data_IF_923378440195
#
_entry.id   IF_923378440195
#
_cell.length_a   1.000
_cell.length_b   1.000
_cell.length_c   1.000
_cell.angle_alpha   90.00
_cell.angle_beta   90.00
_cell.angle_gamma   90.00
#
_symmetry.space_group_name_H-M   'P 1'
#
loop_
_entity.id
_entity.type
_entity.pdbx_description
1 polymer ?
2 branched ?
3 non-polymer ?
4 water ?
#
# COMPACT_ATOMS: atom_id res chain seq x y z
N UNK A 1 11.28 5.61 11.26
CA UNK A 1 9.93 6.02 10.80
C UNK A 1 10.04 6.87 9.54
N UNK A 2 8.98 6.89 8.75
CA UNK A 2 8.99 7.69 7.55
C UNK A 2 7.90 8.74 7.65
N UNK A 3 8.18 9.94 7.15
CA UNK A 3 7.23 11.05 7.20
C UNK A 3 7.00 11.73 5.87
N UNK A 4 5.76 12.20 5.68
CA UNK A 4 5.38 12.90 4.48
C UNK A 4 4.43 14.04 4.84
N UNK A 5 4.74 15.23 4.36
CA UNK A 5 3.93 16.41 4.62
C UNK A 5 3.30 16.88 3.32
N UNK A 6 1.96 16.86 3.26
CA UNK A 6 1.24 17.30 2.06
C UNK A 6 1.41 18.81 1.83
N UNK A 7 1.73 19.57 2.87
CA UNK A 7 1.92 21.01 2.70
C UNK A 7 3.27 21.26 2.00
N UNK A 8 3.20 21.83 0.80
CA UNK A 8 4.40 22.10 0.03
C UNK A 8 4.87 20.89 -0.75
N UNK A 9 4.05 19.85 -0.74
CA UNK A 9 4.38 18.64 -1.49
C UNK A 9 4.23 18.85 -3.00
N UNK A 10 5.17 18.31 -3.74
CA UNK A 10 5.12 18.37 -5.19
C UNK A 10 5.46 16.95 -5.63
N UNK A 11 5.47 16.68 -6.94
CA UNK A 11 5.78 15.32 -7.41
C UNK A 11 7.08 14.76 -6.87
N UNK A 12 8.08 15.64 -6.76
CA UNK A 12 9.43 15.29 -6.29
C UNK A 12 9.50 14.85 -4.84
N UNK A 13 8.83 15.58 -3.93
CA UNK A 13 8.89 15.20 -2.52
C UNK A 13 8.13 13.92 -2.28
N UNK A 14 7.05 13.72 -3.03
CA UNK A 14 6.27 12.50 -2.90
C UNK A 14 7.20 11.32 -3.30
N UNK A 15 7.90 11.48 -4.43
CA UNK A 15 8.81 10.46 -4.91
C UNK A 15 9.82 10.09 -3.85
N UNK A 16 10.31 11.09 -3.13
CA UNK A 16 11.28 10.87 -2.07
C UNK A 16 10.68 10.13 -0.87
N UNK A 17 9.43 10.43 -0.55
CA UNK A 17 8.73 9.77 0.55
C UNK A 17 8.51 8.30 0.23
N UNK A 18 8.13 8.02 -1.02
CA UNK A 18 7.89 6.64 -1.45
C UNK A 18 9.19 5.85 -1.52
N UNK A 19 10.28 6.53 -1.86
CA UNK A 19 11.60 5.90 -1.91
C UNK A 19 11.99 5.54 -0.47
N UNK A 20 11.74 6.47 0.44
CA UNK A 20 12.04 6.31 1.87
C UNK A 20 11.26 5.13 2.41
N UNK A 21 10.00 5.04 2.04
CA UNK A 21 9.13 3.95 2.46
C UNK A 21 9.69 2.59 2.01
N UNK A 22 10.14 2.53 0.76
CA UNK A 22 10.71 1.31 0.22
C UNK A 22 11.95 0.91 1.01
N UNK A 23 12.82 1.86 1.26
CA UNK A 23 14.05 1.61 1.98
C UNK A 23 13.84 1.31 3.44
N UNK A 24 12.64 1.58 3.95
CA UNK A 24 12.36 1.30 5.35
C UNK A 24 12.05 -0.18 5.57
N UNK A 25 11.75 -0.88 4.47
CA UNK A 25 11.41 -2.29 4.53
C UNK A 25 12.64 -3.18 4.45
N UNK A 26 12.85 -4.04 5.46
CA UNK A 26 14.01 -4.93 5.45
C UNK A 26 13.93 -6.08 4.46
N UNK A 27 15.10 -6.58 4.07
CA UNK A 27 15.19 -7.70 3.14
C UNK A 27 16.63 -8.17 3.18
N UNK A 28 16.85 -9.47 3.03
CA UNK A 28 18.21 -9.99 3.04
C UNK A 28 18.66 -10.28 1.61
N UNK A 29 17.72 -10.68 0.76
CA UNK A 29 18.06 -11.01 -0.61
C UNK A 29 17.17 -10.33 -1.66
N UNK A 30 17.73 -10.21 -2.86
CA UNK A 30 17.05 -9.65 -4.01
C UNK A 30 16.83 -10.80 -4.97
N UNK A 31 15.70 -10.82 -5.65
CA UNK A 31 15.40 -11.87 -6.61
C UNK A 31 15.21 -11.20 -7.96
N UNK A 32 16.11 -11.49 -8.89
CA UNK A 32 16.07 -10.89 -10.21
C UNK A 32 16.17 -9.39 -10.08
N UNK A 33 16.87 -8.97 -9.02
CA UNK A 33 17.13 -7.56 -8.71
C UNK A 33 16.08 -6.82 -7.89
N UNK A 34 14.99 -7.51 -7.54
CA UNK A 34 13.92 -6.89 -6.74
C UNK A 34 13.93 -7.36 -5.29
N UNK A 35 13.90 -6.42 -4.32
CA UNK A 35 13.91 -6.80 -2.91
C UNK A 35 12.85 -7.83 -2.54
N UNK A 36 13.27 -8.93 -1.93
CA UNK A 36 12.30 -9.94 -1.50
C UNK A 36 11.98 -9.65 -0.03
N UNK A 37 10.70 -9.48 0.27
CA UNK A 37 10.29 -9.19 1.65
C UNK A 37 10.46 -10.39 2.57
N UNK A 38 10.80 -10.11 3.83
CA UNK A 38 11.01 -11.16 4.82
C UNK A 38 9.79 -12.05 5.03
N UNK A 39 10.02 -13.34 5.37
CA UNK A 39 8.90 -14.28 5.60
C UNK A 39 8.09 -13.87 6.83
N UNK A 40 8.81 -13.54 7.88
CA UNK A 40 8.20 -13.10 9.12
C UNK A 40 9.22 -12.34 9.96
N UNK A 41 8.75 -11.55 10.93
CA UNK A 41 9.63 -10.76 11.81
C UNK A 41 9.09 -10.78 13.24
N UNK A 42 9.99 -10.79 14.22
CA UNK A 42 9.59 -10.86 15.62
C UNK A 42 9.35 -9.55 16.37
N UNK A 43 8.23 -9.50 17.07
CA UNK A 43 7.89 -8.36 17.90
C UNK A 43 7.55 -7.07 17.21
N UNK A 44 7.88 -5.97 17.88
CA UNK A 44 7.62 -4.62 17.39
C UNK A 44 8.42 -4.26 16.16
N UNK A 45 9.43 -5.09 15.83
CA UNK A 45 10.23 -4.80 14.66
C UNK A 45 9.52 -5.14 13.36
N UNK A 46 8.32 -5.70 13.50
CA UNK A 46 7.51 -6.09 12.35
C UNK A 46 6.67 -4.94 11.83
N UNK A 47 6.61 -3.84 12.56
CA UNK A 47 5.80 -2.70 12.14
C UNK A 47 6.56 -1.41 11.89
N UNK A 48 6.21 -0.76 10.81
CA UNK A 48 6.79 0.52 10.42
C UNK A 48 5.74 1.60 10.69
N UNK A 49 6.17 2.72 11.25
CA UNK A 49 5.25 3.79 11.54
C UNK A 49 5.40 4.96 10.56
N UNK A 50 4.29 5.32 9.92
CA UNK A 50 4.25 6.42 8.97
C UNK A 50 3.57 7.64 9.60
N UNK A 51 4.26 8.76 9.63
CA UNK A 51 3.67 9.99 10.14
C UNK A 51 3.23 10.77 8.91
N UNK A 52 1.93 10.98 8.78
CA UNK A 52 1.38 11.73 7.66
C UNK A 52 0.76 13.04 8.13
N UNK A 53 1.12 14.12 7.46
CA UNK A 53 0.62 15.44 7.81
C UNK A 53 -0.21 16.04 6.67
N UNK A 54 -1.44 16.44 6.96
CA UNK A 54 -2.27 17.05 5.91
C UNK A 54 -1.86 18.50 5.77
N UNK A 55 -2.40 19.15 4.75
CA UNK A 55 -2.04 20.53 4.46
C UNK A 55 -2.00 21.47 5.66
N UNK A 56 -2.97 21.35 6.58
CA UNK A 56 -3.01 22.24 7.75
C UNK A 56 -2.05 21.84 8.87
N UNK A 57 -1.34 20.75 8.69
CA UNK A 57 -0.40 20.31 9.71
C UNK A 57 -0.87 19.25 10.66
N UNK A 58 -2.14 18.87 10.60
CA UNK A 58 -2.63 17.81 11.49
C UNK A 58 -2.01 16.49 11.06
N UNK A 59 -1.90 15.54 11.98
CA UNK A 59 -1.28 14.28 11.64
C UNK A 59 -1.89 13.01 12.21
N UNK A 60 -1.62 11.91 11.51
CA UNK A 60 -2.04 10.59 11.92
C UNK A 60 -0.82 9.71 11.69
N UNK A 61 -0.63 8.72 12.56
CA UNK A 61 0.49 7.80 12.44
C UNK A 61 -0.08 6.45 12.02
N UNK A 62 0.40 5.94 10.89
CA UNK A 62 -0.08 4.68 10.35
C UNK A 62 0.90 3.53 10.56
N UNK A 63 0.41 2.40 11.06
CA UNK A 63 1.25 1.24 11.32
C UNK A 63 1.18 0.27 10.14
N UNK A 64 2.34 0.02 9.54
CA UNK A 64 2.43 -0.86 8.38
C UNK A 64 3.22 -2.11 8.72
N UNK A 65 2.72 -3.27 8.28
CA UNK A 65 3.40 -4.56 8.52
C UNK A 65 4.54 -4.71 7.51
N UNK A 66 5.78 -4.66 7.95
CA UNK A 66 6.91 -4.75 7.02
C UNK A 66 7.14 -6.04 6.21
N UNK A 67 6.37 -7.08 6.45
CA UNK A 67 6.54 -8.31 5.68
C UNK A 67 5.59 -8.35 4.48
N UNK A 68 4.65 -7.41 4.42
CA UNK A 68 3.69 -7.38 3.31
C UNK A 68 3.33 -5.96 2.85
N UNK A 69 3.58 -4.99 3.72
CA UNK A 69 3.18 -3.60 3.49
C UNK A 69 1.70 -3.35 3.70
N UNK A 70 1.07 -4.20 4.49
CA UNK A 70 -0.34 -4.02 4.79
C UNK A 70 -0.47 -3.01 5.90
N UNK A 71 -1.51 -2.19 5.83
CA UNK A 71 -1.77 -1.20 6.86
C UNK A 71 -2.57 -1.98 7.92
N UNK A 72 -2.23 -1.80 9.19
CA UNK A 72 -2.90 -2.53 10.27
C UNK A 72 -3.86 -1.69 11.09
N UNK A 73 -3.57 -0.41 11.19
CA UNK A 73 -4.38 0.52 11.95
C UNK A 73 -3.64 1.84 11.96
N UNK A 74 -4.14 2.81 12.70
CA UNK A 74 -3.50 4.11 12.78
C UNK A 74 -3.93 4.84 14.05
N UNK A 75 -3.24 5.94 14.34
CA UNK A 75 -3.51 6.72 15.52
C UNK A 75 -3.88 8.17 15.18
N UNK A 76 -4.99 8.64 15.74
CA UNK A 76 -5.48 10.01 15.55
C UNK A 76 -5.58 10.60 16.95
N UNK A 77 -4.67 11.53 17.23
CA UNK A 77 -4.58 12.16 18.55
C UNK A 77 -4.41 10.95 19.47
N UNK A 78 -5.40 10.71 20.32
CA UNK A 78 -5.26 9.70 21.35
C UNK A 78 -6.11 8.46 21.18
N UNK A 79 -6.68 8.26 20.01
CA UNK A 79 -7.47 7.06 19.78
C UNK A 79 -6.75 6.22 18.73
N UNK A 80 -6.59 4.93 18.98
CA UNK A 80 -5.97 4.10 17.98
C UNK A 80 -7.10 3.40 17.25
N UNK A 81 -6.92 3.16 15.95
CA UNK A 81 -7.93 2.45 15.17
C UNK A 81 -7.26 1.28 14.49
N UNK A 82 -7.84 0.09 14.64
CA UNK A 82 -7.28 -1.11 14.05
C UNK A 82 -8.35 -1.82 13.23
N UNK A 83 -7.91 -2.51 12.19
CA UNK A 83 -8.85 -3.26 11.36
C UNK A 83 -9.40 -4.44 12.16
N UNK A 84 -10.55 -4.94 11.75
CA UNK A 84 -11.12 -6.06 12.45
C UNK A 84 -10.60 -7.33 11.80
N UNK A 85 -9.41 -7.74 12.19
CA UNK A 85 -8.81 -8.96 11.68
C UNK A 85 -7.66 -9.35 12.58
N UNK A 86 -7.37 -10.66 12.70
CA UNK A 86 -6.31 -11.23 13.52
C UNK A 86 -4.97 -10.49 13.53
N UNK A 87 -4.37 -10.33 12.35
CA UNK A 87 -3.09 -9.65 12.24
C UNK A 87 -3.15 -8.27 12.87
N UNK A 88 -4.20 -7.51 12.55
CA UNK A 88 -4.37 -6.17 13.08
C UNK A 88 -4.41 -6.25 14.61
N UNK A 89 -5.17 -7.21 15.12
CA UNK A 89 -5.29 -7.40 16.55
C UNK A 89 -3.92 -7.73 17.16
N UNK A 90 -3.14 -8.57 16.47
CA UNK A 90 -1.81 -8.93 16.94
C UNK A 90 -0.97 -7.65 17.01
N UNK A 91 -1.13 -6.83 15.99
CA UNK A 91 -0.39 -5.58 15.90
C UNK A 91 -0.68 -4.57 17.02
N UNK A 92 -1.89 -4.58 17.56
CA UNK A 92 -2.29 -3.67 18.63
C UNK A 92 -1.45 -3.85 19.90
N UNK A 93 -0.79 -4.99 20.02
CA UNK A 93 0.04 -5.26 21.19
C UNK A 93 1.45 -4.65 21.20
N UNK A 94 1.87 -4.07 20.07
CA UNK A 94 3.19 -3.49 19.96
C UNK A 94 3.19 -2.00 19.58
N UNK A 95 2.11 -1.52 18.96
CA UNK A 95 2.07 -0.11 18.58
C UNK A 95 0.86 0.62 19.15
N UNK A 96 1.01 1.94 19.32
CA UNK A 96 -0.04 2.82 19.85
C UNK A 96 -0.55 2.33 21.21
N UNK A 97 0.36 1.87 22.06
CA UNK A 97 -0.06 1.38 23.37
C UNK A 97 -0.41 2.48 24.34
N UNK A 98 0.18 3.66 24.14
CA UNK A 98 -0.07 4.79 25.02
C UNK A 98 -1.36 5.56 24.67
N UNK A 99 -2.14 5.03 23.74
CA UNK A 99 -3.40 5.62 23.32
C UNK A 99 -4.44 5.45 24.42
N UNK A 100 -5.30 6.45 24.59
CA UNK A 100 -6.32 6.37 25.62
C UNK A 100 -7.39 5.32 25.32
N UNK A 101 -7.88 5.25 24.09
CA UNK A 101 -8.87 4.23 23.74
C UNK A 101 -8.55 3.67 22.36
N UNK A 102 -8.79 2.38 22.19
CA UNK A 102 -8.54 1.68 20.94
C UNK A 102 -9.87 1.25 20.35
N UNK A 103 -10.11 1.62 19.10
CA UNK A 103 -11.35 1.26 18.43
C UNK A 103 -11.09 0.26 17.30
N UNK A 104 -11.93 -0.77 17.22
CA UNK A 104 -11.80 -1.75 16.15
C UNK A 104 -12.82 -1.38 15.09
N UNK A 105 -12.34 -1.13 13.87
CA UNK A 105 -13.21 -0.78 12.76
C UNK A 105 -14.09 -1.98 12.45
N UNK A 106 -15.34 -1.74 12.01
CA UNK A 106 -16.25 -2.84 11.70
C UNK A 106 -16.00 -3.67 10.44
N UNK A 107 -14.76 -3.67 9.95
CA UNK A 107 -14.38 -4.44 8.76
C UNK A 107 -12.88 -4.71 8.76
N UNK A 108 -12.46 -5.74 8.02
CA UNK A 108 -11.06 -6.06 7.89
C UNK A 108 -10.49 -5.16 6.76
N UNK A 109 -9.18 -5.16 6.61
CA UNK A 109 -8.58 -4.28 5.62
C UNK A 109 -8.39 -4.69 4.18
N UNK A 110 -9.10 -5.70 3.70
CA UNK A 110 -8.92 -6.06 2.29
C UNK A 110 -9.89 -5.31 1.40
N UNK A 111 -9.43 -4.95 0.20
CA UNK A 111 -10.22 -4.21 -0.78
C UNK A 111 -11.70 -4.58 -0.87
N UNK A 112 -11.98 -5.87 -0.98
CA UNK A 112 -13.37 -6.31 -1.08
C UNK A 112 -14.21 -5.77 0.07
N UNK A 113 -13.77 -6.02 1.30
CA UNK A 113 -14.52 -5.53 2.45
C UNK A 113 -14.56 -4.01 2.59
N UNK A 114 -13.49 -3.32 2.20
CA UNK A 114 -13.47 -1.87 2.32
C UNK A 114 -14.40 -1.20 1.29
N UNK A 115 -14.52 -1.81 0.12
CA UNK A 115 -15.37 -1.29 -0.95
C UNK A 115 -16.83 -1.44 -0.61
N UNK A 116 -17.16 -2.47 0.15
CA UNK A 116 -18.53 -2.69 0.58
C UNK A 116 -18.93 -1.62 1.59
N UNK A 117 -18.12 -1.46 2.64
CA UNK A 117 -18.36 -0.48 3.69
C UNK A 117 -18.37 0.96 3.17
N UNK A 118 -17.60 1.20 2.12
CA UNK A 118 -17.50 2.54 1.54
C UNK A 118 -18.66 2.87 0.61
N UNK A 119 -19.34 1.82 0.13
CA UNK A 119 -20.47 2.00 -0.76
C UNK A 119 -20.11 2.17 -2.23
N UNK A 120 -18.82 2.10 -2.54
CA UNK A 120 -18.37 2.23 -3.93
C UNK A 120 -17.07 1.46 -4.21
N UNK A 121 -16.91 0.95 -5.45
CA UNK A 121 -15.69 0.20 -5.79
C UNK A 121 -14.59 1.25 -6.03
N UNK A 122 -13.32 0.90 -5.85
CA UNK A 122 -12.26 1.89 -6.06
C UNK A 122 -12.09 2.38 -7.48
N UNK A 123 -12.82 1.82 -8.42
CA UNK A 123 -12.77 2.28 -9.81
C UNK A 123 -13.29 3.71 -9.84
N UNK A 124 -14.27 3.97 -8.98
CA UNK A 124 -14.93 5.25 -8.93
C UNK A 124 -14.48 6.23 -7.86
N UNK A 125 -13.44 5.88 -7.10
CA UNK A 125 -12.96 6.81 -6.08
C UNK A 125 -11.71 7.51 -6.62
N UNK A 126 -11.71 8.85 -6.65
CA UNK A 126 -10.57 9.62 -7.15
C UNK A 126 -9.37 9.55 -6.20
N UNK A 127 -8.17 9.39 -6.74
CA UNK A 127 -6.98 9.37 -5.90
C UNK A 127 -6.00 10.43 -6.37
N UNK A 128 -5.02 10.72 -5.53
CA UNK A 128 -4.02 11.71 -5.82
C UNK A 128 -3.53 12.29 -4.50
N UNK A 129 -2.77 13.37 -4.54
CA UNK A 129 -2.30 13.98 -3.31
C UNK A 129 -3.39 14.83 -2.70
N UNK A 130 -4.23 15.47 -3.52
CA UNK A 130 -5.27 16.25 -2.86
C UNK A 130 -6.12 15.29 -2.05
N UNK A 131 -6.46 14.14 -2.63
CA UNK A 131 -7.26 13.11 -1.97
C UNK A 131 -6.61 12.54 -0.74
N UNK A 132 -5.27 12.51 -0.73
CA UNK A 132 -4.58 11.99 0.43
C UNK A 132 -4.84 12.97 1.57
N UNK A 133 -4.75 14.26 1.26
CA UNK A 133 -5.00 15.32 2.23
C UNK A 133 -6.39 15.14 2.86
N UNK A 134 -7.39 14.87 2.03
CA UNK A 134 -8.77 14.64 2.49
C UNK A 134 -8.86 13.42 3.38
N UNK A 135 -8.21 12.35 2.93
CA UNK A 135 -8.16 11.07 3.61
C UNK A 135 -7.69 11.26 5.04
N UNK A 136 -6.54 11.92 5.19
CA UNK A 136 -5.97 12.20 6.51
C UNK A 136 -7.01 12.95 7.33
N UNK A 137 -7.56 14.04 6.76
CA UNK A 137 -8.57 14.87 7.41
C UNK A 137 -9.76 14.08 7.94
N UNK A 138 -10.23 13.15 7.12
CA UNK A 138 -11.36 12.30 7.43
C UNK A 138 -11.10 11.27 8.53
N UNK A 139 -9.85 10.84 8.66
CA UNK A 139 -9.50 9.85 9.65
C UNK A 139 -9.27 10.48 11.01
N UNK A 140 -9.05 11.79 11.04
CA UNK A 140 -8.83 12.48 12.31
C UNK A 140 -10.08 12.42 13.20
N UNK A 141 -11.25 12.35 12.56
CA UNK A 141 -12.51 12.26 13.29
C UNK A 141 -13.32 11.07 12.77
N UNK A 142 -13.50 10.10 13.67
CA UNK A 142 -14.19 8.85 13.42
C UNK A 142 -15.50 8.92 12.65
N UNK A 143 -15.67 7.96 11.75
CA UNK A 143 -16.83 7.76 10.87
C UNK A 143 -16.46 6.52 10.05
N UNK A 144 -16.93 5.34 10.46
CA UNK A 144 -16.58 4.08 9.77
C UNK A 144 -16.87 4.06 8.30
N UNK A 145 -17.90 4.77 7.87
CA UNK A 145 -18.21 4.78 6.45
C UNK A 145 -17.24 5.67 5.68
N UNK A 146 -16.92 6.81 6.28
CA UNK A 146 -15.99 7.76 5.69
C UNK A 146 -14.58 7.22 5.71
N UNK A 147 -14.24 6.51 6.79
CA UNK A 147 -12.91 5.94 6.97
C UNK A 147 -12.59 4.88 5.92
N UNK A 148 -13.60 4.10 5.55
CA UNK A 148 -13.45 3.06 4.54
C UNK A 148 -12.95 3.73 3.27
N UNK A 149 -13.66 4.78 2.84
CA UNK A 149 -13.28 5.52 1.65
C UNK A 149 -11.90 6.12 1.74
N UNK A 150 -11.59 6.75 2.87
CA UNK A 150 -10.30 7.37 3.10
C UNK A 150 -9.17 6.35 3.13
N UNK A 151 -9.44 5.15 3.65
CA UNK A 151 -8.42 4.12 3.73
C UNK A 151 -8.13 3.53 2.37
N UNK A 152 -9.13 3.52 1.50
CA UNK A 152 -8.90 2.99 0.17
C UNK A 152 -7.95 3.94 -0.54
N UNK A 153 -8.07 5.24 -0.26
CA UNK A 153 -7.19 6.24 -0.87
C UNK A 153 -5.80 6.17 -0.25
N UNK A 154 -5.75 6.00 1.07
CA UNK A 154 -4.49 5.93 1.81
C UNK A 154 -3.66 4.70 1.41
N UNK A 155 -4.31 3.54 1.35
CA UNK A 155 -3.63 2.31 0.98
C UNK A 155 -3.00 2.39 -0.40
N UNK A 156 -3.69 3.05 -1.31
CA UNK A 156 -3.21 3.16 -2.68
C UNK A 156 -2.16 4.21 -2.93
N UNK A 157 -2.27 5.35 -2.27
CA UNK A 157 -1.29 6.43 -2.45
C UNK A 157 0.00 6.19 -1.66
N UNK A 158 0.04 5.10 -0.91
CA UNK A 158 1.23 4.73 -0.15
C UNK A 158 1.67 3.30 -0.46
N UNK A 159 1.07 2.31 0.18
CA UNK A 159 1.44 0.90 -0.04
C UNK A 159 1.55 0.47 -1.51
N UNK A 160 0.49 0.69 -2.29
CA UNK A 160 0.46 0.33 -3.70
C UNK A 160 1.49 1.08 -4.53
N UNK A 161 1.79 2.32 -4.16
CA UNK A 161 2.79 3.09 -4.89
C UNK A 161 4.19 2.55 -4.58
N UNK A 162 4.36 2.07 -3.35
CA UNK A 162 5.63 1.52 -2.93
C UNK A 162 5.96 0.28 -3.73
N UNK A 163 4.95 -0.58 -3.94
CA UNK A 163 5.07 -1.84 -4.68
C UNK A 163 5.22 -1.71 -6.18
N UNK A 164 4.71 -0.63 -6.75
CA UNK A 164 4.78 -0.43 -8.19
C UNK A 164 5.19 0.96 -8.63
N UNK A 165 6.26 1.03 -9.41
CA UNK A 165 6.74 2.29 -9.95
C UNK A 165 5.61 3.00 -10.68
N UNK A 166 4.87 2.24 -11.50
CA UNK A 166 3.78 2.76 -12.28
C UNK A 166 2.76 3.52 -11.43
N UNK A 167 2.37 2.91 -10.32
CA UNK A 167 1.38 3.54 -9.46
C UNK A 167 1.93 4.78 -8.76
N UNK A 168 3.23 4.82 -8.52
CA UNK A 168 3.86 6.00 -7.92
C UNK A 168 3.79 7.13 -8.97
N UNK A 169 3.99 6.75 -10.23
CA UNK A 169 3.96 7.69 -11.34
C UNK A 169 2.57 8.22 -11.55
N UNK A 170 1.56 7.36 -11.40
CA UNK A 170 0.16 7.75 -11.53
C UNK A 170 -0.19 8.82 -10.51
N UNK A 171 0.33 8.67 -9.31
CA UNK A 171 0.06 9.61 -8.23
C UNK A 171 0.79 10.92 -8.42
N UNK A 172 1.96 10.90 -9.07
CA UNK A 172 2.68 12.15 -9.28
C UNK A 172 1.94 13.00 -10.32
N UNK A 173 1.24 12.34 -11.25
CA UNK A 173 0.44 13.03 -12.28
C UNK A 173 -0.78 13.64 -11.61
N UNK A 174 -1.17 13.08 -10.46
CA UNK A 174 -2.34 13.54 -9.72
C UNK A 174 -1.95 14.37 -8.49
N UNK A 175 -0.81 15.04 -8.56
CA UNK A 175 -0.32 15.85 -7.45
C UNK A 175 -1.14 17.08 -7.11
N UNK A 176 -1.87 17.61 -8.09
CA UNK A 176 -2.69 18.80 -7.84
C UNK A 176 -4.09 18.60 -8.35
N UNK A 177 -4.38 17.37 -8.73
CA UNK A 177 -5.70 17.02 -9.24
C UNK A 177 -5.95 15.54 -9.10
N UNK A 178 -7.05 15.19 -8.44
CA UNK A 178 -7.41 13.80 -8.25
C UNK A 178 -8.04 13.23 -9.49
N UNK A 179 -7.91 11.92 -9.64
CA UNK A 179 -8.50 11.25 -10.77
C UNK A 179 -8.66 9.79 -10.42
N UNK A 180 -9.77 9.19 -10.80
CA UNK A 180 -9.94 7.80 -10.49
C UNK A 180 -8.80 7.03 -11.15
N UNK A 181 -8.46 5.85 -10.61
CA UNK A 181 -7.37 5.04 -11.16
C UNK A 181 -7.71 4.37 -12.48
N UNK A 182 -6.67 4.19 -13.30
CA UNK A 182 -6.80 3.51 -14.56
C UNK A 182 -6.93 1.99 -14.28
N UNK A 183 -7.53 1.24 -15.19
CA UNK A 183 -7.70 -0.19 -14.94
C UNK A 183 -6.37 -0.93 -14.89
N UNK A 184 -5.31 -0.31 -15.38
CA UNK A 184 -4.00 -0.93 -15.33
C UNK A 184 -3.62 -0.97 -13.85
N UNK A 185 -3.82 0.17 -13.20
CA UNK A 185 -3.53 0.34 -11.79
C UNK A 185 -4.28 -0.66 -10.94
N UNK A 186 -5.58 -0.77 -11.17
CA UNK A 186 -6.41 -1.71 -10.41
C UNK A 186 -5.86 -3.12 -10.62
N UNK A 187 -5.60 -3.44 -11.88
CA UNK A 187 -5.08 -4.74 -12.29
C UNK A 187 -3.79 -5.10 -11.55
N UNK A 188 -2.84 -4.17 -11.53
CA UNK A 188 -1.56 -4.37 -10.84
C UNK A 188 -1.84 -4.62 -9.39
N UNK A 189 -2.59 -3.72 -8.77
CA UNK A 189 -2.94 -3.83 -7.36
C UNK A 189 -3.40 -5.24 -7.04
N UNK A 190 -4.22 -5.79 -7.92
CA UNK A 190 -4.75 -7.12 -7.74
C UNK A 190 -3.78 -8.28 -8.02
N UNK A 191 -2.69 -8.03 -8.75
CA UNK A 191 -1.73 -9.08 -9.09
C UNK A 191 -0.43 -9.13 -8.30
N UNK A 192 -0.22 -8.18 -7.38
CA UNK A 192 1.00 -8.16 -6.60
C UNK A 192 1.38 -9.54 -6.07
N UNK A 193 0.40 -10.26 -5.56
CA UNK A 193 0.60 -11.57 -4.98
C UNK A 193 1.03 -12.58 -6.03
N UNK A 194 0.23 -12.71 -7.09
CA UNK A 194 0.54 -13.64 -8.15
C UNK A 194 1.91 -13.41 -8.76
N UNK A 195 2.19 -12.16 -9.16
CA UNK A 195 3.46 -11.80 -9.76
C UNK A 195 4.61 -12.14 -8.83
N UNK A 196 4.43 -11.79 -7.55
CA UNK A 196 5.44 -12.04 -6.52
C UNK A 196 5.80 -13.51 -6.47
N UNK A 197 4.79 -14.36 -6.53
CA UNK A 197 4.96 -15.80 -6.50
C UNK A 197 5.64 -16.31 -7.76
N UNK A 198 5.15 -15.85 -8.92
CA UNK A 198 5.70 -16.28 -10.21
C UNK A 198 7.12 -15.81 -10.51
N UNK A 199 7.51 -14.65 -10.00
CA UNK A 199 8.87 -14.18 -10.24
C UNK A 199 9.81 -15.05 -9.41
N UNK A 200 9.32 -15.55 -8.28
CA UNK A 200 10.14 -16.41 -7.42
C UNK A 200 10.22 -17.84 -7.98
N UNK A 201 9.15 -18.32 -8.58
CA UNK A 201 9.11 -19.65 -9.18
C UNK A 201 9.92 -19.71 -10.47
N UNK A 202 10.34 -18.56 -10.98
CA UNK A 202 11.10 -18.50 -12.22
C UNK A 202 12.60 -18.57 -11.93
N UNK A 203 12.95 -18.48 -10.65
CA UNK A 203 14.35 -18.48 -10.22
C UNK A 203 15.13 -19.75 -10.55
N UNK A 204 14.45 -20.90 -10.58
CA UNK A 204 15.13 -22.13 -10.94
C UNK A 204 14.52 -22.69 -12.22
N UNK A 205 13.94 -21.78 -12.99
CA UNK A 205 13.27 -22.15 -14.23
C UNK A 205 13.66 -21.22 -15.39
N UNK A 206 14.91 -20.74 -15.36
CA UNK A 206 15.44 -19.83 -16.40
C UNK A 206 14.72 -18.48 -16.52
N UNK A 207 14.00 -18.07 -15.48
CA UNK A 207 13.29 -16.80 -15.53
C UNK A 207 11.95 -16.86 -16.22
N UNK A 208 11.50 -18.08 -16.50
CA UNK A 208 10.21 -18.31 -17.12
C UNK A 208 9.18 -18.65 -16.04
N UNK A 209 8.01 -18.01 -16.11
CA UNK A 209 6.92 -18.19 -15.17
C UNK A 209 6.32 -19.58 -15.28
N UNK A 210 5.96 -20.18 -14.15
CA UNK A 210 5.29 -21.48 -14.16
C UNK A 210 3.91 -21.26 -14.79
N UNK A 211 3.20 -20.26 -14.30
CA UNK A 211 1.88 -19.92 -14.81
C UNK A 211 1.89 -18.47 -15.24
N UNK A 212 1.39 -18.17 -16.44
CA UNK A 212 1.37 -16.77 -16.91
C UNK A 212 0.44 -15.92 -16.03
N UNK A 213 0.75 -14.63 -15.92
CA UNK A 213 -0.08 -13.70 -15.16
C UNK A 213 -0.73 -12.72 -16.13
N UNK A 214 -2.05 -12.55 -16.02
CA UNK A 214 -2.78 -11.63 -16.89
C UNK A 214 -3.17 -10.28 -16.28
N UNK A 215 -2.71 -9.21 -16.94
CA UNK A 215 -3.01 -7.85 -16.54
C UNK A 215 -3.70 -7.09 -17.68
N UNK A 216 -4.04 -5.83 -17.41
CA UNK A 216 -4.64 -4.91 -18.38
C UNK A 216 -3.59 -3.80 -18.46
N UNK A 217 -3.27 -3.31 -19.66
CA UNK A 217 -2.23 -2.30 -19.79
C UNK A 217 -2.68 -0.83 -19.90
N UNK A 218 -1.70 0.04 -20.18
CA UNK A 218 -1.94 1.47 -20.33
C UNK A 218 -3.20 1.73 -21.14
N UNK A 219 -3.28 1.09 -22.29
CA UNK A 219 -4.43 1.27 -23.19
C UNK A 219 -5.70 0.57 -22.76
N UNK A 220 -5.59 -0.46 -21.91
CA UNK A 220 -6.77 -1.17 -21.49
C UNK A 220 -6.90 -2.50 -22.25
N UNK A 221 -5.78 -2.95 -22.82
CA UNK A 221 -5.78 -4.21 -23.55
C UNK A 221 -5.21 -5.32 -22.66
N UNK A 222 -5.88 -6.46 -22.67
CA UNK A 222 -5.48 -7.63 -21.88
C UNK A 222 -4.09 -8.11 -22.32
N UNK A 223 -3.14 -8.23 -21.40
CA UNK A 223 -1.79 -8.69 -21.75
C UNK A 223 -1.31 -9.82 -20.86
N UNK A 224 -0.49 -10.69 -21.41
CA UNK A 224 0.06 -11.83 -20.67
C UNK A 224 1.53 -11.66 -20.33
N UNK A 225 1.88 -11.99 -19.10
CA UNK A 225 3.26 -11.90 -18.66
C UNK A 225 3.70 -13.32 -18.38
N UNK A 226 4.62 -13.78 -19.21
CA UNK A 226 5.15 -15.12 -19.11
C UNK A 226 6.57 -15.30 -18.57
N UNK A 227 7.33 -14.23 -18.42
CA UNK A 227 8.74 -14.30 -18.11
C UNK A 227 9.33 -13.01 -17.48
N UNK A 228 10.43 -13.08 -16.74
CA UNK A 228 11.07 -11.90 -16.21
C UNK A 228 11.67 -10.83 -17.14
N UNK A 229 11.73 -11.05 -18.44
CA UNK A 229 12.26 -10.00 -19.32
C UNK A 229 11.24 -8.88 -19.50
N UNK A 230 9.99 -9.14 -19.12
CA UNK A 230 8.92 -8.16 -19.24
C UNK A 230 9.15 -6.87 -18.46
N UNK A 231 8.65 -5.77 -19.02
CA UNK A 231 8.79 -4.47 -18.37
C UNK A 231 8.27 -4.47 -16.95
N UNK A 232 7.17 -5.18 -16.71
CA UNK A 232 6.56 -5.24 -15.39
C UNK A 232 7.56 -5.70 -14.36
N UNK A 233 8.39 -6.67 -14.74
CA UNK A 233 9.42 -7.22 -13.87
C UNK A 233 10.69 -6.38 -13.88
N UNK A 234 11.12 -5.96 -15.07
CA UNK A 234 12.35 -5.17 -15.18
C UNK A 234 12.23 -3.74 -14.71
N UNK A 235 11.03 -3.16 -14.76
CA UNK A 235 10.89 -1.76 -14.38
C UNK A 235 9.68 -1.36 -13.53
N UNK A 236 8.66 -2.20 -13.42
CA UNK A 236 7.51 -1.80 -12.62
C UNK A 236 7.45 -2.13 -11.14
N UNK A 237 7.33 -3.42 -10.83
CA UNK A 237 7.40 -3.96 -9.48
C UNK A 237 8.69 -3.63 -8.73
N UNK A 238 8.53 -3.25 -7.45
CA UNK A 238 9.64 -2.86 -6.59
C UNK A 238 9.82 -3.70 -5.33
N UNK A 239 8.80 -4.47 -4.95
CA UNK A 239 8.86 -5.32 -3.75
C UNK A 239 8.20 -6.66 -4.06
N UNK A 240 8.68 -7.72 -3.43
CA UNK A 240 8.13 -9.05 -3.64
C UNK A 240 7.67 -9.68 -2.33
N UNK A 241 6.38 -10.03 -2.29
CA UNK A 241 5.80 -10.70 -1.15
C UNK A 241 6.42 -12.11 -1.16
N UNK A 242 7.04 -12.48 -0.04
CA UNK A 242 7.67 -13.79 0.09
C UNK A 242 6.61 -14.89 -0.04
N UNK A 243 6.91 -15.92 -0.84
CA UNK A 243 5.95 -17.01 -1.05
C UNK A 243 5.47 -17.68 0.22
N UNK A 244 6.27 -17.61 1.29
CA UNK A 244 5.89 -18.21 2.56
C UNK A 244 4.62 -17.57 3.12
N UNK A 245 4.12 -16.52 2.45
CA UNK A 245 2.90 -15.80 2.87
C UNK A 245 1.63 -15.85 1.98
N UNK A 246 1.54 -16.82 1.08
CA UNK A 246 0.60 -16.81 -0.04
C UNK A 246 -0.35 -18.01 -0.10
X LIG B 1 9.15 -13.29 -22.76
X LIG B 1 8.94 -14.12 -24.02
X LIG B 1 9.15 -13.39 -25.33
X LIG B 1 8.43 -12.08 -25.31
X LIG B 1 8.91 -11.35 -24.09
X LIG B 1 8.24 -9.99 -24.13
X LIG B 1 9.69 -16.25 -23.34
X LIG B 1 8.25 -16.65 -23.27
X LIG B 1 9.92 -15.14 -23.97
X LIG B 1 8.62 -14.16 -26.38
X LIG B 1 8.73 -11.27 -26.44
X LIG B 1 8.52 -12.04 -22.93
X LIG B 1 8.94 -9.08 -23.31
X LIG B 1 10.59 -16.90 -22.86
X LIG B 2 8.51 -11.80 -27.72
X LIG B 2 7.19 -12.04 -28.45
X LIG B 2 6.68 -10.74 -28.98
X LIG B 2 7.28 -9.67 -28.09
X LIG B 2 8.75 -9.58 -28.49
X LIG B 2 9.53 -8.60 -27.64
X LIG B 2 7.38 -14.28 -29.10
X LIG B 2 8.72 -14.92 -29.24
X LIG B 2 7.31 -13.03 -29.48
X LIG B 2 5.26 -10.70 -28.93
X LIG B 2 6.58 -8.45 -28.32
X LIG B 2 9.33 -10.88 -28.42
X LIG B 2 10.29 -9.29 -26.66
X LIG B 2 6.43 -14.86 -28.66
X LIG C 1 -3.54 -3.55 0.03
X LIG C 1 -5.11 -6.39 1.87
X LIG C 1 -4.66 -5.72 0.74
X LIG C 1 -4.10 -4.50 1.08
X LIG C 1 -4.22 -4.37 2.47
X LIG C 1 -3.82 -3.35 3.45
X LIG C 1 -3.23 -2.14 3.14
X LIG C 1 -4.11 -3.60 4.82
X LIG C 1 -4.73 -4.81 5.26
X LIG C 1 -4.99 -5.04 6.60
X LIG C 1 -5.11 -5.81 4.32
X LIG C 1 -4.84 -5.58 2.95
#
# INVERSE_FOLDING_TARGET
DVSFRLSGADPSSYGMFIKDLRNALPHTEKVYNIPLLLPSVSGAGRYLLMHLFNYDGNTITVAVDVTNVYIMGYLALTTSYFFNEPAADLASQYVFRSARRKITLPYSGNYERLQIAAGKPREKIPIGLPALDTAISTLLHYDSTAAAGALLVLIQTTAEAARFKYIEQQIQERAYRDEVPSSATISLENSWSGLSKQIQLAQGNNGVFRTPTVLVDSKGNRVQITNVTSNVVTSNIQLLLNTKNI
NAG C1 C2 C3 C4 C5 C6 C7 C8 N2 O3 O4 O5 O6 O7
NAG C1 C2 C3 C4 C5 C6 C7 C8 N2 O3 O4 O5 O6 O7
MY6 C1 N2 C3 N4 C5 C6 O7 N8 C9 N10 N11 C12
#
